data_IF_326304010142
#
_entry.id   IF_326304010142
#
_cell.length_a   1.000
_cell.length_b   1.000
_cell.length_c   1.000
_cell.angle_alpha   90.00
_cell.angle_beta   90.00
_cell.angle_gamma   90.00
#
_symmetry.space_group_name_H-M   'P 1'
#
loop_
_entity.id
_entity.type
_entity.pdbx_description
1 polymer ?
#
# COMPACT_ATOMS: atom_id res chain seq x y z
N UNK A 1 1.23 -21.93 -4.97
CA UNK A 1 2.27 -21.44 -5.21
C UNK A 1 2.36 -19.95 -4.86
N UNK A 2 3.24 -19.20 -4.04
CA UNK A 2 3.05 -18.38 -2.86
C UNK A 2 3.14 -17.00 -4.63
N UNK A 3 1.82 -15.89 -4.09
CA UNK A 3 2.23 -14.78 -5.23
C UNK A 3 3.21 -13.44 -5.35
N UNK A 4 4.37 -14.40 -5.36
CA UNK A 4 5.58 -13.69 -5.20
C UNK A 4 5.58 -11.92 -5.62
N UNK A 5 5.22 -11.89 -6.42
CA UNK A 5 5.15 -10.59 -7.13
C UNK A 5 3.83 -9.84 -6.09
N UNK A 6 2.73 -9.78 -5.82
CA UNK A 6 2.03 -9.29 -4.42
C UNK A 6 2.95 -9.39 -3.31
N UNK A 7 3.79 -10.32 -2.90
CA UNK A 7 4.71 -9.61 -1.52
C UNK A 7 5.35 -8.86 -1.52
N UNK A 8 6.52 -8.71 -2.97
CA UNK A 8 7.82 -8.13 -3.61
C UNK A 8 6.93 -6.82 -3.21
N UNK A 9 5.86 -6.67 -3.91
CA UNK A 9 4.69 -5.17 -4.24
C UNK A 9 5.18 -4.20 -2.97
N UNK A 10 4.23 -5.29 -2.10
CA UNK A 10 3.48 -5.41 -0.62
C UNK A 10 4.67 -4.88 0.20
N UNK A 11 5.94 -5.35 0.39
CA UNK A 11 6.98 -5.22 1.33
C UNK A 11 7.55 -3.93 0.41
N UNK A 12 7.87 -3.58 -0.72
CA UNK A 12 8.12 -2.41 -0.54
C UNK A 12 7.21 -1.45 -0.86
N UNK A 13 5.77 -1.29 -0.86
CA UNK A 13 4.91 -0.48 -0.18
C UNK A 13 4.74 -0.18 1.53
N UNK A 14 5.28 -1.03 2.49
CA UNK A 14 5.16 -1.25 3.33
C UNK A 14 6.50 -0.46 3.99
N UNK A 15 8.03 -0.47 3.29
CA UNK A 15 9.24 0.39 3.34
C UNK A 15 8.56 2.00 3.12
N UNK A 16 8.08 1.86 1.98
CA UNK A 16 7.67 3.39 1.48
C UNK A 16 6.73 4.32 2.70
N UNK A 17 5.86 2.99 3.20
CA UNK A 17 5.39 3.75 4.30
C UNK A 17 5.49 4.10 5.45
N UNK A 18 6.78 3.54 5.88
CA UNK A 18 7.43 3.51 7.65
C UNK A 18 8.74 4.48 6.90
N UNK A 19 8.74 5.32 6.03
CA UNK A 19 9.49 6.46 5.32
C UNK A 19 8.31 7.78 5.16
N UNK A 20 7.41 7.48 5.46
CA UNK A 20 6.42 8.54 5.19
C UNK A 20 6.25 8.56 3.47
N UNK A 21 6.79 7.74 2.72
CA UNK A 21 6.62 8.41 1.25
C UNK A 21 5.55 7.98 0.46
N UNK A 22 4.52 8.48 1.18
CA UNK A 22 2.65 7.63 1.12
C UNK A 22 2.88 7.68 -1.09
N UNK A 23 2.93 8.81 -1.02
CA UNK A 23 2.33 8.41 -2.80
C UNK A 23 2.97 7.83 -3.60
N UNK A 24 4.47 6.84 -3.16
CA UNK A 24 5.12 6.27 -3.82
C UNK A 24 4.50 4.80 -3.19
N UNK A 25 3.86 4.72 -1.51
CA UNK A 25 3.83 3.19 -1.23
C UNK A 25 2.02 3.48 -1.95
N UNK A 26 1.37 4.10 -2.08
CA UNK A 26 0.06 4.42 -2.96
C UNK A 26 -0.03 3.37 -4.28
N UNK A 27 0.78 4.07 -4.96
CA UNK A 27 1.32 3.04 -6.15
C UNK A 27 1.86 1.47 -6.12
N UNK A 28 2.59 1.59 -5.46
CA UNK A 28 3.07 0.23 -4.71
C UNK A 28 2.10 -1.11 -4.39
N UNK A 29 1.34 -0.47 -3.54
CA UNK A 29 -0.23 -1.06 -2.88
C UNK A 29 -0.75 -1.35 -3.94
N UNK A 30 -1.18 -0.58 -4.78
CA UNK A 30 -2.53 -0.73 -6.15
C UNK A 30 -1.71 -1.81 -7.01
N UNK A 31 -0.70 -1.41 -7.48
CA UNK A 31 0.40 -2.71 -8.19
C UNK A 31 0.03 -4.08 -7.31
N UNK A 32 0.21 -4.34 -6.24
CA UNK A 32 0.09 -5.18 -5.27
C UNK A 32 -1.51 -5.89 -5.45
N UNK A 33 -2.31 -4.70 -5.07
CA UNK A 33 -3.66 -5.17 -5.61
C UNK A 33 -3.89 -5.87 -6.82
N UNK A 34 -3.75 -5.42 -8.05
CA UNK A 34 -3.65 -5.76 -9.22
C UNK A 34 -2.87 -7.35 -9.62
N UNK A 35 -1.68 -7.87 -8.93
CA UNK A 35 -1.15 -9.15 -8.53
C UNK A 35 -1.58 -9.89 -7.69
N UNK A 36 -2.69 -9.66 -6.77
CA UNK A 36 -3.21 -10.11 -5.76
C UNK A 36 -3.87 -11.36 -6.16
N UNK A 37 -3.55 -13.10 -6.21
CA UNK A 37 -4.45 -13.87 -6.51
C UNK A 37 -5.37 -14.07 -5.61
N UNK A 38 -5.58 -13.46 -4.09
CA UNK A 38 -6.52 -13.57 -3.51
C UNK A 38 -7.43 -13.02 -3.09
N UNK A 39 -8.93 -12.61 -3.07
CA UNK A 39 -9.84 -11.69 -2.91
C UNK A 39 -8.93 -10.57 -1.76
N UNK A 40 -9.03 -11.25 -0.44
CA UNK A 40 -8.57 -11.28 0.62
C UNK A 40 -7.23 -10.00 0.20
N UNK A 41 -6.18 -10.46 -0.26
CA UNK A 41 -4.89 -9.66 -0.51
C UNK A 41 -5.28 -8.30 -1.34
N UNK A 42 -6.29 -8.75 -2.64
CA UNK A 42 -6.63 -7.42 -3.14
C UNK A 42 -7.61 -6.26 -2.46
N UNK A 43 -8.20 -6.71 -1.63
CA UNK A 43 -8.98 -5.65 -1.02
C UNK A 43 -7.98 -5.26 0.17
N UNK A 44 -7.45 -6.12 0.86
CA UNK A 44 -6.20 -5.56 2.12
C UNK A 44 -4.96 -4.13 1.33
N UNK A 45 -4.49 -4.53 -0.18
CA UNK A 45 -3.97 -3.28 -0.89
C UNK A 45 -4.58 -2.57 -1.42
N UNK A 46 -5.95 -2.58 -1.85
CA UNK A 46 -6.75 -1.70 -1.86
C UNK A 46 -7.13 -0.74 -0.95
N UNK A 47 -7.49 -1.00 -0.14
CA UNK A 47 -7.59 -0.46 1.44
C UNK A 47 -6.32 0.47 1.66
N UNK A 48 -4.95 -0.12 2.03
CA UNK A 48 -3.81 0.15 1.70
C UNK A 48 -3.36 1.34 0.63
N UNK A 49 -3.21 1.01 -0.96
CA UNK A 49 -3.30 2.34 -1.13
C UNK A 49 -4.53 3.72 -1.28
N UNK A 50 -5.46 3.45 -0.69
CA UNK A 50 -6.66 4.33 -0.36
C UNK A 50 -6.03 5.13 0.78
N UNK A 51 -5.62 4.42 1.99
CA UNK A 51 -4.92 5.44 3.04
C UNK A 51 -3.32 6.12 2.82
N UNK A 52 -3.01 5.41 1.69
CA UNK A 52 -1.40 6.23 1.59
C UNK A 52 -2.26 7.72 0.73
N UNK A 53 -3.44 7.38 -0.56
CA UNK A 53 -3.92 8.41 -0.76
C UNK A 53 -4.21 9.67 -0.27
N UNK A 54 -4.69 8.82 1.05
CA UNK A 54 -5.25 10.44 2.15
C UNK A 54 -4.31 10.95 2.71
N UNK A 55 -2.56 9.88 2.82
CA UNK A 55 -1.91 10.45 4.14
C UNK A 55 -1.42 11.36 3.01
N UNK A 56 -1.19 11.27 1.64
CA UNK A 56 -0.41 12.47 0.71
C UNK A 56 -1.22 13.48 0.58
N UNK A 57 -2.51 13.56 0.96
CA UNK A 57 -3.32 14.77 0.66
C UNK A 57 -3.48 15.31 2.32
N UNK A 58 -3.77 14.64 3.11
CA UNK A 58 -3.93 15.34 4.52
C UNK A 58 -3.57 13.94 5.26
N UNK A 59 -1.95 14.40 5.42
CA UNK A 59 -1.66 13.68 6.74
C UNK A 59 -2.59 14.15 8.06
N UNK A 60 -1.95 12.74 8.94
CA UNK A 60 -2.64 13.03 9.91
C UNK A 60 -1.56 13.92 10.87
N UNK A 61 -1.79 15.49 11.11
CA UNK A 61 -1.46 16.09 12.26
C UNK A 61 -1.39 15.45 13.75
N UNK A 62 -0.80 14.89 14.09
CA UNK A 62 -1.07 14.37 15.66
C UNK A 62 -1.30 15.92 15.79
N UNK A 63 -2.71 15.79 16.73
CA UNK A 63 -3.26 16.78 17.62
C UNK A 63 -2.22 16.52 19.07
N UNK A 64 -1.14 16.77 19.60
CA UNK A 64 -0.65 16.87 20.56
C UNK A 64 -1.12 17.24 21.62
#
# INVERSE_FOLDING_TARGET
MKNQAYYDYADQAAELEKKQQYRDAALHWQLASGKAKKEINCEYATERSKFCNRMTVRPFRGEE
#
